data_IF_883581564434
#
_entry.id   IF_883581564434
#
_cell.length_a   1.000
_cell.length_b   1.000
_cell.length_c   1.000
_cell.angle_alpha   90.00
_cell.angle_beta   90.00
_cell.angle_gamma   90.00
#
_symmetry.space_group_name_H-M   'P 1'
#
loop_
_entity.id
_entity.type
_entity.pdbx_description
1 polymer ?
#
# COMPACT_ATOMS: atom_id res chain seq x y z
N UNK A 1 -4.50 25.46 7.17
CA UNK A 1 -3.77 25.31 5.84
C UNK A 1 -2.85 24.00 5.68
N UNK A 2 -3.27 23.17 5.20
CA UNK A 2 -2.79 21.70 4.96
C UNK A 2 -0.87 21.70 4.97
N UNK A 3 -0.48 21.36 5.53
CA UNK A 3 1.17 21.48 5.59
C UNK A 3 1.78 20.52 4.64
N UNK A 4 2.59 20.49 3.66
CA UNK A 4 3.33 19.28 2.84
C UNK A 4 3.17 18.10 3.54
N UNK A 5 3.66 18.15 4.66
CA UNK A 5 4.46 17.17 5.88
C UNK A 5 3.16 16.35 6.27
N UNK A 6 1.74 17.23 6.20
CA UNK A 6 0.90 16.34 6.44
C UNK A 6 0.20 15.24 5.57
N UNK A 7 0.07 16.16 3.85
CA UNK A 7 0.00 14.87 3.04
C UNK A 7 0.92 13.94 2.51
N UNK A 8 2.13 14.25 3.19
CA UNK A 8 3.10 13.16 2.96
C UNK A 8 3.02 12.12 3.85
N UNK A 9 2.51 12.35 5.24
CA UNK A 9 2.37 11.48 6.14
C UNK A 9 0.85 10.71 6.07
N UNK A 10 0.04 11.25 5.49
CA UNK A 10 -1.36 10.32 4.81
C UNK A 10 -0.93 9.57 3.52
N UNK A 11 -0.30 10.45 2.78
CA UNK A 11 -0.29 9.46 1.72
C UNK A 11 0.82 7.77 1.96
N UNK A 12 1.68 8.41 3.29
CA UNK A 12 2.45 7.36 3.79
C UNK A 12 1.57 6.22 4.78
N UNK A 13 0.67 6.44 5.21
CA UNK A 13 -0.35 5.96 5.79
C UNK A 13 -0.83 5.33 4.69
N UNK A 14 -1.29 5.51 3.60
CA UNK A 14 -1.83 4.33 2.86
C UNK A 14 -0.56 3.85 2.05
N UNK A 15 0.22 3.68 1.68
CA UNK A 15 1.13 3.01 1.50
C UNK A 15 1.47 1.25 2.32
N UNK A 16 1.72 2.31 3.53
CA UNK A 16 1.47 1.62 4.86
C UNK A 16 0.33 0.20 4.81
N UNK A 17 -1.07 0.63 4.61
CA UNK A 17 -2.27 -0.19 5.11
C UNK A 17 -2.21 -0.88 3.49
N UNK A 18 -1.66 -0.69 2.30
CA UNK A 18 -1.86 -1.36 1.31
C UNK A 18 -1.14 -2.42 0.99
N UNK A 19 0.36 -2.49 1.92
CA UNK A 19 1.10 -3.03 1.98
C UNK A 19 0.73 -4.23 3.37
N UNK A 20 -0.10 -4.08 3.87
CA UNK A 20 -0.57 -4.83 5.38
C UNK A 20 -1.63 -5.87 4.27
N UNK A 21 -2.21 -4.73 4.22
CA UNK A 21 -3.92 -5.64 2.98
C UNK A 21 -3.08 -6.93 2.08
N UNK A 22 -1.78 -6.27 1.19
CA UNK A 22 -1.24 -7.72 -0.11
C UNK A 22 -0.77 -8.76 1.29
N UNK A 23 -0.19 -8.30 2.63
CA UNK A 23 0.37 -9.74 3.06
C UNK A 23 -0.65 -10.38 3.48
N UNK A 24 -1.75 -10.05 4.23
CA UNK A 24 -3.14 -10.48 4.98
C UNK A 24 -3.54 -11.29 3.67
N UNK A 25 -3.70 -10.79 2.48
CA UNK A 25 -4.28 -11.44 1.62
C UNK A 25 -3.85 -12.76 1.17
N UNK A 26 -2.09 -12.59 0.92
CA UNK A 26 -1.93 -14.03 0.56
C UNK A 26 -1.66 -14.78 1.93
N UNK A 27 -1.60 -14.86 2.94
CA UNK A 27 -1.74 -15.32 4.39
C UNK A 27 -2.89 -16.25 3.94
N UNK A 28 -4.22 -15.34 4.36
CA UNK A 28 -5.76 -15.60 4.15
C UNK A 28 -5.34 -16.93 2.47
N UNK A 29 -4.54 -16.39 1.80
CA UNK A 29 -5.08 -17.56 0.57
C UNK A 29 -3.39 -18.98 0.82
N UNK A 30 -3.33 -18.94 2.37
CA UNK A 30 -1.71 -19.99 2.27
C UNK A 30 -0.38 -19.69 2.18
N UNK A 31 -0.18 -18.49 1.95
CA UNK A 31 1.09 -17.79 1.33
C UNK A 31 1.25 -17.18 2.71
N UNK A 32 2.45 -17.83 3.31
CA UNK A 32 2.85 -17.48 4.94
C UNK A 32 4.11 -15.88 4.82
N UNK A 33 4.34 -15.95 3.16
CA UNK A 33 5.29 -14.77 3.42
C UNK A 33 4.43 -13.48 2.31
N UNK A 34 3.01 -13.63 2.48
CA UNK A 34 2.46 -12.60 1.51
C UNK A 34 2.50 -12.97 0.20
N UNK A 35 1.50 -12.28 -0.39
CA UNK A 35 1.38 -12.49 -1.80
C UNK A 35 2.50 -11.71 -2.49
N UNK A 36 3.18 -11.61 -3.86
CA UNK A 36 3.75 -10.77 -4.37
C UNK A 36 2.69 -9.86 -5.40
N UNK A 37 3.60 -8.76 -5.25
CA UNK A 37 3.05 -7.39 -5.67
C UNK A 37 2.51 -7.98 -7.89
N UNK A 38 3.44 -8.98 -8.26
CA UNK A 38 3.10 -9.17 -9.30
C UNK A 38 1.72 -10.07 -9.38
N UNK A 39 1.35 -11.01 -8.33
CA UNK A 39 -0.14 -11.92 -8.43
C UNK A 39 -0.88 -10.82 -8.09
N UNK A 40 -0.78 -10.23 -7.36
CA UNK A 40 -1.61 -9.24 -7.23
C UNK A 40 -2.37 -8.66 -8.20
N UNK A 41 -1.68 -7.72 -9.27
CA UNK A 41 -1.48 -7.43 -10.26
C UNK A 41 -2.24 -7.96 -11.41
N UNK A 42 -1.76 -9.23 -11.92
CA UNK A 42 -2.51 -10.38 -12.37
C UNK A 42 -3.93 -11.02 -12.16
N UNK A 43 -4.04 -10.96 -10.66
CA UNK A 43 -5.38 -11.32 -10.16
C UNK A 43 -6.10 -10.12 -10.43
N UNK A 44 -6.08 -8.79 -10.43
CA UNK A 44 -6.61 -7.94 -9.84
C UNK A 44 -7.06 -7.92 -11.63
N UNK A 45 -6.30 -8.04 -12.47
CA UNK A 45 -6.01 -7.11 -13.80
C UNK A 45 -7.69 -8.59 -14.49
N UNK A 46 -7.07 -9.83 -13.92
CA UNK A 46 -8.31 -11.04 -13.97
C UNK A 46 -9.47 -11.06 -13.66
N UNK A 47 -9.93 -10.33 -12.33
CA UNK A 47 -11.22 -10.08 -11.71
C UNK A 47 -11.91 -8.57 -12.47
N UNK A 48 -10.69 -7.83 -12.41
CA UNK A 48 -11.65 -6.49 -12.91
C UNK A 48 -11.32 -5.76 -13.81
N UNK A 49 -10.74 -6.42 -15.43
CA UNK A 49 -10.30 -6.31 -16.63
C UNK A 49 -9.64 -4.80 -16.54
N UNK A 50 -9.02 -4.24 -14.98
CA UNK A 50 -8.20 -2.94 -15.11
C UNK A 50 -6.41 -3.86 -14.96
N UNK A 51 -5.84 -3.00 -15.31
CA UNK A 51 -4.35 -2.87 -14.83
C UNK A 51 -4.31 -2.18 -13.65
N UNK A 52 -3.38 -3.12 -12.85
CA UNK A 52 -2.92 -2.38 -11.46
C UNK A 52 -1.46 -2.30 -11.40
N UNK A 53 -0.66 -1.71 -10.86
CA UNK A 53 0.50 -1.76 -10.70
C UNK A 53 0.83 -1.09 -9.17
N UNK A 54 0.99 -2.94 -8.28
CA UNK A 54 0.55 -2.61 -6.81
C UNK A 54 1.77 -1.90 -6.53
N UNK A 55 3.22 -2.29 -7.28
CA UNK A 55 4.73 -1.82 -7.30
C UNK A 55 4.54 -0.03 -6.99
N UNK A 56 3.73 0.40 -7.85
CA UNK A 56 3.58 2.18 -7.48
C UNK A 56 2.54 2.35 -6.39
N UNK A 57 1.80 1.68 -6.57
CA UNK A 57 0.58 2.08 -5.31
C UNK A 57 1.06 1.63 -4.01
N UNK A 58 2.16 0.85 -4.26
CA UNK A 58 2.94 0.71 -2.69
C UNK A 58 4.16 1.44 -2.33
N UNK A 59 4.69 2.35 -3.43
CA UNK A 59 5.48 3.19 -3.34
C UNK A 59 5.47 4.63 -3.31
N UNK A 60 4.31 5.43 -4.05
CA UNK A 60 4.08 6.28 -4.30
C UNK A 60 2.22 6.44 -4.88
N UNK A 61 1.37 6.03 -3.59
CA UNK A 61 0.27 5.72 -3.74
C UNK A 61 -0.89 6.70 -4.58
N UNK A 62 -1.28 6.50 -5.87
CA UNK A 62 -1.75 7.94 -6.61
C UNK A 62 -3.02 6.83 -7.56
N UNK A 63 -4.12 7.11 -6.68
CA UNK A 63 -5.41 6.36 -7.66
C UNK A 63 -6.87 7.45 -7.26
N UNK A 64 -7.38 7.21 -8.29
CA UNK A 64 -9.20 7.67 -8.21
C UNK A 64 -10.08 6.62 -7.07
N UNK A 65 -11.19 7.44 -7.04
CA UNK A 65 -12.23 6.79 -5.87
C UNK A 65 -12.89 5.43 -7.04
N UNK A 66 -12.63 5.26 -8.15
CA UNK A 66 -12.84 3.80 -8.63
C UNK A 66 -11.99 2.89 -8.64
N UNK A 67 -10.80 3.47 -8.30
CA UNK A 67 -9.71 2.44 -8.35
C UNK A 67 -9.46 2.43 -6.58
N UNK A 68 -10.08 2.84 -6.13
CA UNK A 68 -10.22 3.02 -3.97
C UNK A 68 -10.84 1.69 -4.17
N UNK A 69 -12.74 1.61 -4.71
CA UNK A 69 -13.27 0.95 -4.58
C UNK A 69 -13.21 -0.18 -4.65
N UNK A 70 -12.20 -0.52 -6.16
CA UNK A 70 -11.85 -2.05 -6.85
C UNK A 70 -10.86 -2.48 -5.48
N UNK A 71 -10.28 -1.99 -5.11
CA UNK A 71 -9.03 -1.87 -4.16
C UNK A 71 -9.34 -2.40 -2.83
N UNK A 72 -10.87 -2.48 -2.15
CA UNK A 72 -11.53 -2.30 -1.27
C UNK A 72 -12.08 -4.01 -1.68
N UNK A 73 -12.73 -3.92 -2.57
CA UNK A 73 -13.23 -5.09 -3.01
C UNK A 73 -12.01 -6.45 -3.11
N UNK A 74 -10.97 -5.89 -3.53
CA UNK A 74 -10.05 -6.78 -3.97
C UNK A 74 -9.53 -7.38 -2.44
N UNK A 75 -9.56 -6.49 -1.76
CA UNK A 75 -8.72 -6.75 -0.35
C UNK A 75 -9.63 -7.46 0.91
N UNK A 76 -10.85 -7.14 0.19
CA UNK A 76 -12.23 -7.53 1.27
C UNK A 76 -12.47 -6.82 2.47
N UNK A 77 -12.39 -5.47 2.16
CA UNK A 77 -12.34 -4.70 2.82
C UNK A 77 -13.44 -3.61 3.12
N UNK A 78 -14.09 -2.83 4.25
CA UNK A 78 -14.81 -1.69 3.48
C UNK A 78 -13.78 -0.50 3.13
N UNK A 79 -14.38 0.61 2.28
CA UNK A 79 -14.16 2.36 2.21
C UNK A 79 -13.95 2.57 3.52
N UNK A 80 -14.58 2.74 4.47
CA UNK A 80 -15.03 2.96 5.86
C UNK A 80 -13.52 2.32 6.98
N UNK A 81 -13.53 1.26 6.58
CA UNK A 81 -12.41 0.35 7.40
C UNK A 81 -11.09 0.70 7.14
N UNK A 82 -11.11 0.88 5.62
CA UNK A 82 -9.63 1.30 4.66
C UNK A 82 -9.39 2.39 5.33
N UNK A 83 -9.91 3.69 5.61
CA UNK A 83 -9.84 4.54 5.92
C UNK A 83 -9.36 5.03 7.47
N UNK A 84 -10.32 3.97 7.78
CA UNK A 84 -9.88 3.94 9.39
C UNK A 84 -8.92 3.45 9.83
N UNK A 85 -8.23 2.97 9.21
CA UNK A 85 -6.77 1.68 9.31
C UNK A 85 -5.78 2.88 8.81
N UNK A 86 -6.48 3.62 7.49
CA UNK A 86 -5.00 4.84 7.13
C UNK A 86 -4.88 5.69 8.23
N UNK A 87 -5.80 6.24 9.12
CA UNK A 87 -6.02 6.98 10.07
C UNK A 87 -5.69 6.47 11.71
N UNK A 88 -5.74 5.55 11.99
CA UNK A 88 -5.15 4.71 12.84
C UNK A 88 -3.30 4.78 12.91
N UNK A 89 -2.83 4.78 11.80
CA UNK A 89 -1.17 5.23 11.96
C UNK A 89 -0.66 5.97 12.68
N UNK A 90 0.22 5.65 13.63
CA UNK A 90 0.83 6.68 14.29
C UNK A 90 1.96 7.83 13.54
N UNK A 91 2.34 8.91 14.23
CA UNK A 91 3.24 9.56 13.91
C UNK A 91 4.20 8.86 13.83
N UNK A 92 4.59 8.59 14.71
CA UNK A 92 5.95 7.83 15.19
C UNK A 92 6.18 6.88 14.38
N UNK A 93 4.98 5.90 14.02
CA UNK A 93 5.12 4.30 12.91
C UNK A 93 5.23 4.92 11.56
N UNK A 94 5.00 6.09 10.60
CA UNK A 94 5.19 6.47 9.77
C UNK A 94 6.43 7.33 9.45
N UNK A 95 7.00 7.80 10.76
CA UNK A 95 8.19 8.20 10.61
C UNK A 95 9.08 7.10 10.49
N UNK A 96 8.92 6.44 11.23
CA UNK A 96 9.88 5.31 11.30
C UNK A 96 10.03 4.49 9.94
N UNK A 97 8.79 4.46 9.30
CA UNK A 97 8.92 3.78 7.91
C UNK A 97 9.58 4.22 7.03
N UNK A 98 9.62 6.19 6.83
CA UNK A 98 10.27 6.71 6.33
C UNK A 98 11.55 6.50 6.14
N UNK A 99 11.89 6.63 7.64
CA UNK A 99 13.66 6.09 7.80
C UNK A 99 14.14 5.04 7.01
N UNK A 100 13.54 4.01 7.57
CA UNK A 100 13.47 2.57 6.53
C UNK A 100 13.69 2.48 5.57
N UNK A 101 12.56 3.00 4.90
CA UNK A 101 12.25 3.14 3.37
C UNK A 101 13.96 3.96 2.44
N UNK A 102 14.29 5.41 3.29
CA UNK A 102 15.35 5.99 2.77
C UNK A 102 16.88 5.32 3.09
N UNK A 103 17.05 4.51 4.09
CA UNK A 103 17.74 3.79 4.45
C UNK A 103 18.63 2.46 3.82
N UNK A 104 16.90 1.59 2.85
CA UNK A 104 16.96 0.67 2.06
C UNK A 104 17.28 1.29 0.55
N UNK A 105 16.96 2.73 0.55
CA UNK A 105 17.26 3.62 -0.52
C UNK A 105 18.72 3.84 -1.18
N UNK A 106 20.08 4.39 0.26
CA UNK A 106 20.81 4.17 0.02
C UNK A 106 22.04 2.82 -0.22
N UNK A 107 21.52 2.13 0.74
CA UNK A 107 22.08 1.11 0.29
C UNK A 107 22.37 0.43 -1.30
N UNK A 108 20.98 0.98 -1.57
CA UNK A 108 20.63 -0.18 -3.03
C UNK A 108 21.72 1.45 -4.04
N UNK A 109 22.09 2.39 -3.35
CA UNK A 109 22.77 3.16 -4.61
C UNK A 109 24.18 3.39 -4.38
N UNK A 110 24.85 2.76 -3.02
CA UNK A 110 26.27 1.97 -2.81
C UNK A 110 26.65 0.41 -3.52
N UNK A 111 25.63 -0.38 -3.73
CA UNK A 111 26.28 -1.41 -4.56
C UNK A 111 26.09 -1.72 -5.97
N UNK A 112 25.56 -0.63 -6.47
CA UNK A 112 25.58 -0.22 -8.09
C UNK A 112 27.15 0.71 -8.26
#
# INVERSE_FOLDING_TARGET
MIEEKDILHFTTSIEMVLKELHMEKGVSQGKPTGLSQSDVNIEFANKYKVTLNMGRMESKPSFGVTKLFLLCDYFDISITNFFERVLSKQKREIINFLKDKESKRRQKSTNN
#
